data_IF_160056886396
#
_entry.id   IF_160056886396
#
_cell.length_a   1.000
_cell.length_b   1.000
_cell.length_c   1.000
_cell.angle_alpha   90.00
_cell.angle_beta   90.00
_cell.angle_gamma   90.00
#
_symmetry.space_group_name_H-M   'P 1'
#
loop_
_entity.id
_entity.type
_entity.pdbx_description
1 polymer ?
#
# COMPACT_ATOMS: atom_id res chain seq x y z
N UNK A 1 15.39 11.54 -0.21
CA UNK A 1 16.14 13.03 0.81
C UNK A 1 15.87 12.66 2.07
N UNK A 2 14.95 11.99 2.91
CA UNK A 2 14.93 11.74 4.11
C UNK A 2 15.62 10.33 4.46
N UNK A 3 16.38 10.77 5.37
CA UNK A 3 17.07 9.14 5.78
C UNK A 3 16.16 8.65 6.23
N UNK A 4 16.67 7.39 6.19
CA UNK A 4 15.56 6.24 6.95
C UNK A 4 14.45 5.55 6.11
N UNK A 5 13.65 6.40 4.88
CA UNK A 5 12.30 6.28 4.51
C UNK A 5 12.33 4.95 4.08
N UNK A 6 13.04 4.63 3.16
CA UNK A 6 13.58 3.23 2.36
C UNK A 6 13.75 1.97 3.60
N UNK A 7 14.05 2.26 5.00
CA UNK A 7 14.54 1.44 5.91
C UNK A 7 13.32 1.07 6.72
N UNK A 8 12.11 2.58 6.85
CA UNK A 8 11.21 2.10 7.30
C UNK A 8 11.45 2.86 8.88
N UNK A 9 12.91 3.50 9.19
CA UNK A 9 13.26 3.69 10.80
C UNK A 9 11.97 4.57 11.36
N UNK A 10 11.70 3.79 12.48
CA UNK A 10 10.68 4.35 13.64
C UNK A 10 10.88 5.79 14.01
N UNK A 11 12.31 6.71 14.00
CA UNK A 11 12.67 8.00 13.77
C UNK A 11 11.84 8.80 13.23
N UNK A 12 11.87 8.78 12.41
CA UNK A 12 11.53 9.31 11.09
C UNK A 12 9.79 9.33 10.61
N UNK A 13 9.30 7.84 11.26
CA UNK A 13 7.66 7.06 11.23
C UNK A 13 7.27 8.14 12.38
N UNK A 14 7.53 8.35 13.36
CA UNK A 14 7.28 9.11 14.54
C UNK A 14 7.26 10.75 14.23
N UNK A 15 8.37 11.21 13.29
CA UNK A 15 8.31 12.49 12.81
C UNK A 15 7.34 13.19 12.12
N UNK A 16 6.75 12.11 10.83
CA UNK A 16 6.00 11.85 10.20
C UNK A 16 4.13 12.06 10.75
N UNK A 17 4.42 11.41 11.63
CA UNK A 17 3.44 11.21 12.67
C UNK A 17 2.96 12.37 13.54
N UNK A 18 4.02 12.93 14.11
CA UNK A 18 3.97 14.27 15.04
C UNK A 18 3.22 15.22 14.36
N UNK A 19 3.57 15.36 12.74
CA UNK A 19 2.67 16.84 11.95
C UNK A 19 1.44 16.44 11.69
N UNK A 20 0.58 15.56 11.80
CA UNK A 20 -0.66 14.88 11.85
C UNK A 20 -1.56 14.56 12.62
N UNK A 21 -2.61 14.82 12.95
CA UNK A 21 -4.23 14.27 13.44
C UNK A 21 -4.05 13.23 12.97
N UNK A 22 -4.35 13.01 11.62
CA UNK A 22 -4.75 11.79 10.88
C UNK A 22 -3.98 11.48 9.78
N UNK A 23 -3.61 10.21 9.44
CA UNK A 23 -2.38 9.93 8.10
C UNK A 23 -3.40 9.24 7.16
N UNK A 24 -3.51 9.53 5.94
CA UNK A 24 -4.13 8.59 4.67
C UNK A 24 -3.21 8.04 4.20
N UNK A 25 -3.51 7.27 3.87
CA UNK A 25 -2.71 5.98 2.65
C UNK A 25 -3.79 5.63 1.38
N UNK A 26 -3.29 6.86 0.64
CA UNK A 26 -3.96 7.19 -0.46
C UNK A 26 -3.01 6.13 -2.23
N UNK A 27 -2.05 5.77 -1.50
CA UNK A 27 -0.99 5.22 -2.72
C UNK A 27 -0.82 3.51 -2.89
N UNK A 28 -1.72 3.36 -3.05
CA UNK A 28 -2.01 2.03 -3.68
C UNK A 28 -0.75 1.18 -4.18
N UNK A 29 -0.09 1.75 -4.94
CA UNK A 29 1.10 1.37 -5.92
C UNK A 29 2.56 1.34 -5.15
N UNK A 30 2.21 1.77 -3.90
CA UNK A 30 3.53 2.03 -3.06
C UNK A 30 3.22 1.24 -1.74
N UNK A 31 2.30 0.48 -1.71
CA UNK A 31 1.67 -0.20 -0.67
C UNK A 31 2.26 -1.65 -0.64
N UNK A 32 3.25 -2.05 -1.22
CA UNK A 32 3.32 -3.63 -1.58
C UNK A 32 5.02 -3.40 -0.71
N UNK A 33 5.44 -2.21 -0.23
CA UNK A 33 6.37 -1.80 0.40
C UNK A 33 6.15 -1.02 1.93
N UNK A 34 7.12 -1.35 2.88
CA UNK A 34 7.40 -0.78 3.90
C UNK A 34 8.12 0.27 3.98
N UNK A 35 8.27 1.13 3.87
CA UNK A 35 8.74 2.42 4.30
C UNK A 35 8.15 3.67 5.21
N UNK A 36 9.16 4.78 5.63
CA UNK A 36 8.76 5.64 6.57
C UNK A 36 7.11 6.29 6.31
N UNK A 37 7.09 6.56 5.17
CA UNK A 37 5.76 7.52 4.52
C UNK A 37 4.31 6.41 4.10
N UNK A 38 4.62 4.99 4.08
CA UNK A 38 4.02 4.35 3.03
C UNK A 38 3.43 3.64 4.27
N UNK A 39 4.13 2.92 5.28
CA UNK A 39 3.91 2.15 6.22
C UNK A 39 4.28 2.71 8.25
N UNK A 40 5.35 3.49 8.10
CA UNK A 40 5.97 3.68 9.34
C UNK A 40 5.36 4.92 9.78
N UNK A 41 4.39 5.45 9.62
CA UNK A 41 4.17 6.99 9.54
C UNK A 41 2.30 6.39 10.23
N UNK A 42 1.40 5.34 9.55
CA UNK A 42 0.57 4.66 10.21
C UNK A 42 1.02 4.19 11.43
N UNK A 43 1.90 3.23 11.91
CA UNK A 43 1.84 2.70 12.94
C UNK A 43 1.91 3.41 14.26
N UNK A 44 2.14 4.93 14.50
CA UNK A 44 2.09 6.45 15.08
C UNK A 44 1.06 7.00 15.21
N UNK A 45 0.43 7.29 13.69
CA UNK A 45 -0.31 8.37 13.68
C UNK A 45 -1.67 8.03 14.48
N UNK A 46 -1.97 8.90 15.12
CA UNK A 46 -3.25 9.41 15.88
C UNK A 46 -4.48 8.05 15.27
N UNK A 47 -4.75 8.54 14.55
CA UNK A 47 -5.89 7.81 13.03
C UNK A 47 -5.24 7.87 12.12
N UNK A 48 -4.94 6.55 11.44
CA UNK A 48 -4.34 5.79 9.98
C UNK A 48 -5.49 5.39 9.16
N UNK A 49 -5.90 6.30 8.11
CA UNK A 49 -7.17 5.77 7.10
C UNK A 49 -6.72 5.28 6.49
N UNK A 50 -7.71 4.55 4.87
CA UNK A 50 -7.04 4.12 3.50
C UNK A 50 -7.76 5.76 3.12
N UNK A 51 -7.42 5.98 1.86
CA UNK A 51 -7.75 7.07 1.21
C UNK A 51 -8.71 6.46 0.11
N UNK A 52 -9.21 7.19 -1.02
CA UNK A 52 -10.65 6.82 -1.85
C UNK A 52 -9.62 5.80 -2.90
N UNK A 53 -8.38 6.25 -3.27
CA UNK A 53 -8.00 5.48 -4.35
C UNK A 53 -7.46 4.18 -3.82
N UNK A 54 -6.95 4.38 -2.82
CA UNK A 54 -6.41 3.29 -2.00
C UNK A 54 -7.68 2.20 -1.79
N UNK A 55 -8.66 2.61 -1.59
CA UNK A 55 -10.25 1.67 -1.45
C UNK A 55 -10.55 1.54 -2.92
N UNK A 56 -11.01 2.25 -3.85
CA UNK A 56 -11.19 1.39 -4.67
C UNK A 56 -10.24 0.58 -5.58
N UNK A 57 -8.97 0.74 -5.79
CA UNK A 57 -8.17 -0.43 -5.89
C UNK A 57 -8.48 -2.00 -5.31
N UNK A 58 -8.32 -1.39 -3.65
CA UNK A 58 -8.42 -2.73 -3.07
C UNK A 58 -10.17 -3.45 -3.15
N UNK A 59 -10.80 -2.70 -3.60
CA UNK A 59 -12.45 -3.15 -3.97
C UNK A 59 -12.25 -3.53 -5.02
N UNK A 60 -11.80 -3.32 -6.20
CA UNK A 60 -11.78 -3.58 -7.82
C UNK A 60 -10.73 -4.82 -7.33
N UNK A 61 -9.87 -5.43 -6.94
CA UNK A 61 -8.92 -6.21 -6.72
C UNK A 61 -9.74 -7.46 -6.21
N UNK A 62 -10.22 -6.85 -4.99
CA UNK A 62 -11.52 -7.89 -4.29
C UNK A 62 -12.25 -8.52 -5.20
N UNK A 63 -12.75 -7.51 -5.58
CA UNK A 63 -13.86 -8.30 -6.51
C UNK A 63 -13.53 -9.11 -7.38
N UNK A 64 -12.26 -8.69 -8.09
CA UNK A 64 -11.95 -9.92 -9.31
C UNK A 64 -11.35 -10.95 -8.27
N UNK A 65 -10.33 -11.22 -7.63
CA UNK A 65 -9.85 -11.92 -7.13
C UNK A 65 -10.69 -12.67 -5.70
N UNK A 66 -11.47 -12.23 -5.04
CA UNK A 66 -11.66 -12.64 -3.62
C UNK A 66 -12.69 -14.34 -3.98
N UNK A 67 -13.86 -13.45 -5.14
CA UNK A 67 -15.33 -14.64 -5.42
C UNK A 67 -15.54 -13.70 -6.59
N UNK A 68 -14.99 -14.52 -7.36
CA UNK A 68 -15.29 -13.70 -8.80
C UNK A 68 -16.78 -14.24 -9.41
N UNK A 69 -17.09 -13.83 -10.14
CA UNK A 69 -18.08 -14.37 -10.84
C UNK A 69 -17.99 -15.12 -11.82
N UNK A 70 -18.56 -16.27 -12.07
CA UNK A 70 -17.79 -17.48 -13.18
C UNK A 70 -18.65 -18.03 -14.27
N UNK A 71 -17.71 -18.15 -15.61
CA UNK A 71 -16.37 -18.52 -15.41
C UNK A 71 -16.07 -17.40 -15.45
N UNK A 72 -14.55 -17.19 -14.81
CA UNK A 72 -13.34 -16.54 -14.39
C UNK A 72 -12.58 -16.93 -15.64
N UNK A 73 -11.53 -15.84 -16.25
CA UNK A 73 -10.75 -16.07 -17.11
C UNK A 73 -9.01 -15.18 -16.58
N UNK A 74 -8.39 -15.34 -16.96
CA UNK A 74 -7.00 -14.45 -16.40
C UNK A 74 -5.95 -14.56 -18.16
N UNK A 75 -5.57 -13.35 -18.43
CA UNK A 75 -4.58 -13.23 -19.10
C UNK A 75 -3.56 -12.82 -18.64
N UNK A 76 -2.32 -13.72 -18.62
CA UNK A 76 -0.46 -13.20 -18.24
C UNK A 76 0.14 -13.69 -19.67
N UNK A 77 1.09 -12.25 -19.77
CA UNK A 77 1.55 -12.52 -20.65
C UNK A 77 2.91 -11.38 -20.52
N UNK A 78 4.13 -12.63 -21.17
CA UNK A 78 5.28 -11.68 -20.13
C UNK A 78 6.41 -12.42 -21.07
N UNK A 79 7.95 -11.97 -21.06
CA UNK A 79 9.30 -12.75 -21.74
C UNK A 79 9.31 -13.61 -20.89
N UNK A 80 9.25 -13.77 -19.33
CA UNK A 80 10.04 -14.93 -18.78
C UNK A 80 8.76 -15.59 -17.63
N UNK A 81 8.58 -16.50 -17.87
CA UNK A 81 7.62 -17.10 -17.29
C UNK A 81 7.96 -17.61 -15.85
N UNK A 82 9.61 -17.67 -15.26
CA UNK A 82 10.08 -17.32 -13.96
C UNK A 82 10.00 -15.85 -13.46
N UNK A 83 9.44 -14.90 -14.25
CA UNK A 83 8.91 -13.47 -13.10
C UNK A 83 7.39 -13.57 -12.72
N UNK A 84 7.01 -14.29 -13.13
CA UNK A 84 5.30 -14.56 -13.42
C UNK A 84 4.64 -15.32 -12.53
N UNK A 85 5.40 -16.24 -12.14
CA UNK A 85 5.57 -17.44 -11.42
C UNK A 85 5.58 -17.65 -9.48
#
# INVERSE_FOLDING_TARGET
>A
FNKGEKKNADELAQQYAALCDVFVMDAFGTAHRAEGSTHGVAKFAKVAAAGPLLAAELDALGKALGAPAQPMAAIVAGSKVSTKL
#
